data_IF_561529580371
#
_entry.id   IF_561529580371
#
_cell.length_a   1.000
_cell.length_b   1.000
_cell.length_c   1.000
_cell.angle_alpha   90.00
_cell.angle_beta   90.00
_cell.angle_gamma   90.00
#
_symmetry.space_group_name_H-M   'P 1'
#
loop_
_entity.id
_entity.type
_entity.pdbx_description
1 polymer ?
#
# COMPACT_ATOMS: atom_id res chain seq x y z
N UNK A 1 9.20 -31.17 -4.28
CA UNK A 1 10.28 -30.66 -4.54
C UNK A 1 10.98 -30.15 -3.39
N UNK A 2 11.98 -29.94 -3.20
CA UNK A 2 12.99 -29.40 -2.08
C UNK A 2 13.35 -27.70 -2.45
N UNK A 3 12.43 -26.53 -2.19
CA UNK A 3 12.77 -24.99 -2.44
C UNK A 3 13.45 -24.65 -1.43
N UNK A 4 14.57 -23.53 -2.22
CA UNK A 4 15.29 -22.56 -1.04
C UNK A 4 14.31 -21.40 -0.67
N UNK A 5 14.04 -21.19 0.37
CA UNK A 5 13.59 -20.07 1.29
C UNK A 5 14.30 -18.47 0.50
N UNK A 6 13.40 -17.87 -0.39
CA UNK A 6 14.25 -16.17 -0.61
C UNK A 6 14.37 -15.86 0.27
N UNK A 7 14.25 -15.76 1.94
CA UNK A 7 14.90 -14.97 2.27
C UNK A 7 16.41 -15.57 3.23
N UNK A 8 16.03 -16.53 3.55
CA UNK A 8 16.96 -17.44 4.87
C UNK A 8 18.29 -18.35 3.92
N UNK A 9 17.60 -19.29 2.68
CA UNK A 9 18.32 -19.77 1.88
C UNK A 9 18.44 -21.13 2.08
N UNK A 10 17.61 -21.32 3.35
CA UNK A 10 17.35 -22.66 3.54
C UNK A 10 16.68 -23.87 3.17
N UNK A 11 16.60 -24.84 2.70
CA UNK A 11 15.83 -25.84 2.06
C UNK A 11 14.70 -25.85 3.18
N UNK A 12 13.16 -26.16 2.50
CA UNK A 12 11.84 -25.67 3.11
C UNK A 12 10.88 -26.95 2.55
N UNK A 13 9.79 -27.28 3.06
CA UNK A 13 9.16 -27.96 2.23
C UNK A 13 7.65 -27.29 2.34
N UNK A 14 7.10 -27.11 0.89
CA UNK A 14 6.06 -26.57 0.91
C UNK A 14 5.04 -27.33 1.37
N UNK A 15 3.87 -26.49 2.03
CA UNK A 15 2.73 -26.93 2.17
C UNK A 15 1.35 -26.27 1.94
N UNK A 16 0.59 -27.39 0.70
CA UNK A 16 -0.70 -27.11 0.20
C UNK A 16 -1.85 -26.98 1.06
N UNK A 17 -2.21 -26.43 1.62
CA UNK A 17 -3.05 -26.78 2.94
C UNK A 17 -4.49 -27.30 2.82
N UNK A 18 -5.23 -28.14 3.02
CA UNK A 18 -6.55 -28.31 2.61
C UNK A 18 -7.47 -26.93 2.16
N UNK A 19 -7.27 -25.87 3.24
CA UNK A 19 -8.39 -24.82 2.59
C UNK A 19 -8.07 -23.72 1.40
N UNK A 20 -6.46 -24.39 1.16
CA UNK A 20 -6.56 -23.44 -0.06
C UNK A 20 -7.24 -24.26 -1.68
N UNK A 21 -7.36 -25.24 -1.35
CA UNK A 21 -7.90 -25.97 -2.70
C UNK A 21 -9.27 -25.79 -2.92
N UNK A 22 -9.68 -25.78 -1.45
CA UNK A 22 -11.60 -25.61 -1.67
C UNK A 22 -12.01 -23.46 -1.70
N UNK A 23 -11.02 -23.01 -1.22
CA UNK A 23 -10.95 -21.16 -1.41
C UNK A 23 -11.61 -20.63 -2.80
N UNK A 24 -11.89 -21.95 -4.01
CA UNK A 24 -11.96 -20.77 -4.88
C UNK A 24 -10.97 -19.70 -5.27
N UNK A 25 -9.82 -19.45 -4.36
CA UNK A 25 -9.28 -18.52 -4.64
C UNK A 25 -7.98 -18.84 -5.81
N UNK A 26 -6.93 -18.11 -6.52
CA UNK A 26 -5.65 -18.32 -6.44
C UNK A 26 -4.65 -18.62 -5.59
N UNK A 27 -3.91 -20.35 -5.82
CA UNK A 27 -3.29 -20.92 -5.12
C UNK A 27 -1.46 -19.95 -5.36
N UNK A 28 -0.82 -19.52 -4.63
CA UNK A 28 0.21 -18.93 -4.55
C UNK A 28 1.69 -20.09 -4.11
N UNK A 29 2.49 -20.86 -4.25
CA UNK A 29 3.52 -21.63 -4.08
C UNK A 29 4.02 -20.80 -2.76
N UNK A 30 4.77 -21.35 -1.60
CA UNK A 30 5.14 -20.47 -0.43
C UNK A 30 6.40 -20.90 -1.40
N UNK A 31 7.16 -19.02 -0.99
CA UNK A 31 8.36 -19.13 -1.43
C UNK A 31 9.41 -18.64 -0.25
N UNK A 32 9.24 -18.33 0.69
CA UNK A 32 9.52 -18.32 2.27
C UNK A 32 9.08 -19.75 2.90
N UNK A 33 10.34 -19.58 4.28
CA UNK A 33 9.77 -20.90 5.00
C UNK A 33 8.68 -20.04 6.32
N UNK A 34 8.31 -20.74 6.71
CA UNK A 34 7.10 -20.19 7.75
C UNK A 34 7.85 -19.55 9.13
N UNK A 35 9.21 -19.40 9.10
CA UNK A 35 10.22 -18.90 10.08
C UNK A 35 10.44 -17.54 9.93
N UNK A 36 10.38 -17.01 8.27
CA UNK A 36 10.73 -16.57 7.55
C UNK A 36 10.00 -15.46 7.60
N UNK A 37 8.16 -16.18 7.50
CA UNK A 37 7.54 -15.14 6.80
C UNK A 37 6.81 -15.24 8.36
N UNK A 38 6.96 -15.67 9.61
CA UNK A 38 6.34 -15.44 11.13
C UNK A 38 7.49 -13.95 11.70
N UNK A 39 7.99 -13.46 10.67
CA UNK A 39 9.33 -12.27 11.27
C UNK A 39 8.49 -10.80 10.90
N UNK A 40 7.42 -11.49 10.08
CA UNK A 40 6.89 -10.38 9.18
C UNK A 40 5.34 -9.86 10.01
N UNK A 41 5.68 -8.85 10.49
CA UNK A 41 4.84 -8.63 11.71
C UNK A 41 3.13 -7.91 11.09
N UNK A 42 2.39 -9.01 11.55
CA UNK A 42 0.95 -7.99 10.77
C UNK A 42 0.10 -6.92 11.39
N UNK A 43 0.15 -5.90 10.90
CA UNK A 43 -1.34 -4.89 11.69
C UNK A 43 -2.34 -6.17 12.52
N UNK A 44 -2.16 -6.13 13.95
CA UNK A 44 -3.06 -6.87 14.16
C UNK A 44 -3.77 -5.79 15.56
N UNK A 45 -4.91 -5.47 15.01
CA UNK A 45 -6.11 -5.00 15.96
C UNK A 45 -6.29 -5.88 17.58
N UNK A 46 -5.53 -6.31 17.76
CA UNK A 46 -6.10 -7.47 18.90
C UNK A 46 -5.17 -7.29 19.41
N UNK A 47 -4.14 -6.86 19.68
CA UNK A 47 -3.21 -6.33 21.00
C UNK A 47 -3.00 -5.03 20.99
N UNK A 48 -3.71 -4.43 20.55
CA UNK A 48 -4.12 -2.40 21.10
C UNK A 48 -4.98 -1.89 20.69
N UNK A 49 -5.00 -1.09 21.18
CA UNK A 49 -6.11 -0.10 20.59
C UNK A 49 -5.30 1.28 19.34
N UNK A 50 -5.78 0.85 17.99
CA UNK A 50 -5.64 1.82 16.93
C UNK A 50 -6.70 2.39 16.49
N UNK A 51 -6.12 3.42 16.00
CA UNK A 51 -6.94 4.54 14.84
C UNK A 51 -8.07 3.24 14.15
N UNK A 52 -9.12 3.96 13.67
CA UNK A 52 -10.20 3.17 13.38
C UNK A 52 -10.26 3.84 11.42
N UNK A 53 -9.08 4.61 11.00
CA UNK A 53 -9.08 5.19 9.95
C UNK A 53 -7.70 4.73 9.59
N UNK A 54 -6.44 4.87 9.94
CA UNK A 54 -5.05 4.70 9.55
C UNK A 54 -4.33 3.72 10.37
N UNK A 55 -5.54 3.13 11.18
CA UNK A 55 -4.26 1.55 11.87
C UNK A 55 -3.44 2.47 12.70
N UNK A 56 -3.02 3.46 13.25
CA UNK A 56 -1.90 4.08 13.82
C UNK A 56 -2.30 3.50 15.50
N UNK A 57 -1.47 2.87 16.12
CA UNK A 57 -1.13 2.77 17.49
C UNK A 57 -1.84 3.73 18.11
N UNK A 58 -2.86 3.67 19.11
CA UNK A 58 -3.38 4.45 20.20
C UNK A 58 -3.84 4.58 21.42
N UNK A 59 -3.11 5.17 22.20
CA UNK A 59 -3.60 5.20 23.63
C UNK A 59 -4.34 4.79 24.08
N UNK A 60 -5.82 6.05 23.42
CA UNK A 60 -7.00 6.01 24.37
C UNK A 60 -7.75 7.06 23.07
N UNK A 61 -9.40 6.15 22.88
CA UNK A 61 -10.11 6.81 22.06
C UNK A 61 -10.32 5.91 20.49
N UNK A 62 -10.76 6.36 19.76
CA UNK A 62 -11.38 5.65 18.32
C UNK A 62 -10.39 6.29 17.01
N UNK A 63 -9.25 7.46 17.25
CA UNK A 63 -9.23 7.95 16.15
C UNK A 63 -7.77 8.76 16.39
N UNK A 64 -6.74 8.75 15.60
CA UNK A 64 -5.31 9.54 16.75
C UNK A 64 -5.04 10.87 16.03
N UNK A 65 -4.78 12.04 16.66
CA UNK A 65 -4.50 13.50 15.79
C UNK A 65 -4.77 13.59 15.09
N UNK A 66 -3.68 12.84 13.67
CA UNK A 66 -3.21 13.10 12.52
C UNK A 66 -4.88 13.10 12.23
N UNK A 67 -5.40 12.04 12.23
CA UNK A 67 -6.68 11.45 11.77
C UNK A 67 -7.80 12.45 12.37
N UNK A 68 -7.52 13.05 13.79
CA UNK A 68 -8.73 14.13 13.77
C UNK A 68 -8.59 15.13 13.22
N UNK A 69 -7.08 15.73 12.85
CA UNK A 69 -7.20 16.98 11.66
C UNK A 69 -7.44 16.81 10.81
N UNK A 70 -7.73 15.58 10.21
CA UNK A 70 -8.43 15.58 8.65
C UNK A 70 -9.59 15.72 8.27
N UNK A 71 -10.11 14.83 9.63
CA UNK A 71 -11.92 15.13 9.85
C UNK A 71 -12.40 15.90 10.07
N UNK A 72 -11.93 17.62 10.25
CA UNK A 72 -12.24 18.94 10.39
C UNK A 72 -12.29 19.01 8.74
N UNK A 73 -11.46 18.82 7.84
CA UNK A 73 -11.47 18.93 6.28
C UNK A 73 -12.75 18.44 5.30
N UNK A 74 -12.56 16.78 6.03
CA UNK A 74 -12.66 15.99 5.45
C UNK A 74 -13.53 14.82 5.48
N UNK A 75 -14.77 14.00 5.22
CA UNK A 75 -15.28 12.98 5.54
C UNK A 75 -14.78 11.78 5.95
N UNK A 76 -15.55 11.17 6.83
CA UNK A 76 -14.85 9.22 7.12
C UNK A 76 -14.89 8.51 5.59
N UNK A 77 -15.10 9.15 4.89
CA UNK A 77 -14.77 7.89 3.57
C UNK A 77 -13.77 8.74 2.71
N UNK A 78 -13.44 9.65 3.29
CA UNK A 78 -11.49 9.94 2.51
C UNK A 78 -10.48 9.68 3.52
N UNK A 79 -10.59 9.01 5.18
CA UNK A 79 -9.54 8.80 5.79
C UNK A 79 -9.39 6.84 5.77
N UNK A 80 -9.64 6.54 4.74
CA UNK A 80 -9.81 4.77 5.24
C UNK A 80 -8.48 4.19 4.96
N UNK A 81 -7.78 4.00 5.40
CA UNK A 81 -6.31 3.37 4.96
C UNK A 81 -6.11 1.90 6.09
N UNK A 82 -5.66 1.11 5.15
CA UNK A 82 -5.51 -0.65 5.55
C UNK A 82 -3.76 -1.12 5.59
N UNK A 83 -3.40 -0.80 6.10
CA UNK A 83 -1.67 -1.61 6.00
C UNK A 83 -1.77 -3.20 6.40
N UNK A 84 -1.10 -4.32 5.72
CA UNK A 84 -1.09 -5.04 5.72
C UNK A 84 0.18 -5.46 7.29
N UNK A 85 1.25 -4.85 6.87
CA UNK A 85 1.97 -4.98 8.06
C UNK A 85 2.58 -3.98 8.59
N UNK A 86 3.11 -4.17 9.85
CA UNK A 86 3.94 -3.14 10.66
C UNK A 86 5.03 -3.22 9.74
N UNK A 87 6.26 -1.65 9.18
CA UNK A 87 7.37 -1.55 9.23
C UNK A 87 8.45 -2.29 9.82
N UNK A 88 8.23 -3.49 10.57
CA UNK A 88 9.45 -3.74 11.28
C UNK A 88 10.98 -3.86 10.38
N UNK A 89 11.92 -4.85 11.21
CA UNK A 89 13.16 -5.08 10.69
C UNK A 89 13.09 -5.48 9.15
N UNK A 90 12.07 -7.24 9.37
CA UNK A 90 11.94 -8.25 8.34
C UNK A 90 11.56 -7.26 6.86
N UNK A 91 10.39 -6.62 7.18
CA UNK A 91 9.68 -5.83 6.28
C UNK A 91 10.97 -4.75 5.77
N UNK A 92 11.69 -3.82 6.62
CA UNK A 92 12.67 -3.24 6.11
C UNK A 92 13.91 -3.97 4.82
N UNK A 93 14.24 -5.27 5.40
CA UNK A 93 14.92 -6.07 4.99
C UNK A 93 14.28 -6.65 3.33
N UNK A 94 13.44 -6.95 3.21
CA UNK A 94 12.33 -7.49 2.47
C UNK A 94 12.77 -5.99 1.63
N UNK A 95 11.76 -5.06 1.59
CA UNK A 95 11.92 -4.07 0.97
C UNK A 95 13.01 -3.56 -0.26
N UNK A 96 14.20 -3.27 1.06
CA UNK A 96 15.18 -2.91 0.31
C UNK A 96 16.05 -3.77 -1.09
N UNK A 97 15.35 -5.43 -0.66
CA UNK A 97 15.91 -6.34 -1.71
C UNK A 97 15.09 -6.19 -3.01
N UNK A 98 14.15 -5.78 -2.59
CA UNK A 98 12.86 -5.53 -3.47
C UNK A 98 12.67 -4.77 -4.48
N UNK A 99 13.24 -3.11 -3.43
CA UNK A 99 13.02 -2.03 -4.08
C UNK A 99 14.39 -1.74 -4.74
N UNK A 100 15.32 -1.85 -4.49
CA UNK A 100 16.59 -0.81 -4.21
C UNK A 100 17.44 -2.33 -4.63
N UNK A 101 17.59 -3.52 -4.26
CA UNK A 101 18.56 -4.07 -5.06
C UNK A 101 17.99 -4.68 -6.09
N UNK A 102 16.47 -4.30 -6.48
CA UNK A 102 16.09 -4.96 -8.05
C UNK A 102 15.73 -5.96 -7.64
N UNK A 103 15.43 -6.90 -6.32
CA UNK A 103 15.69 -8.49 -6.76
C UNK A 103 13.78 -8.45 -6.97
N UNK A 104 13.30 -8.30 -7.97
CA UNK A 104 12.11 -8.47 -8.56
C UNK A 104 11.48 -10.24 -7.75
N UNK A 105 12.25 -11.24 -7.54
CA UNK A 105 11.51 -12.23 -7.23
C UNK A 105 11.16 -12.34 -6.03
N UNK A 106 11.32 -11.50 -5.33
CA UNK A 106 10.75 -11.10 -3.84
C UNK A 106 9.41 -10.52 -3.96
N UNK A 107 9.10 -10.06 -5.35
CA UNK A 107 7.46 -10.35 -5.35
C UNK A 107 6.48 -11.22 -4.60
N UNK A 108 7.22 -12.25 -5.06
CA UNK A 108 6.08 -13.78 -4.47
C UNK A 108 6.06 -14.02 -3.07
N UNK A 109 6.89 -13.19 -2.18
CA UNK A 109 6.48 -13.55 -0.60
C UNK A 109 5.42 -12.78 -0.74
N UNK A 110 4.75 -11.49 -1.22
CA UNK A 110 3.42 -10.59 -0.95
C UNK A 110 2.35 -11.25 -1.54
N UNK A 111 2.28 -12.23 -2.61
CA UNK A 111 1.71 -12.84 -3.81
C UNK A 111 0.05 -13.06 -3.14
N UNK A 112 0.39 -14.11 -2.37
CA UNK A 112 -0.80 -14.95 -1.22
C UNK A 112 -1.33 -14.16 -0.61
N UNK A 113 -0.82 -13.07 0.09
CA UNK A 113 -1.52 -12.09 0.76
C UNK A 113 -2.60 -11.00 -0.14
N UNK A 114 -1.84 -10.31 -1.21
CA UNK A 114 -2.47 -9.83 -2.11
C UNK A 114 -3.27 -10.32 -2.80
N UNK A 115 -3.34 -11.68 -2.98
CA UNK A 115 -4.69 -12.04 -3.32
C UNK A 115 -5.96 -12.11 -2.68
N UNK A 116 -5.62 -12.69 -1.28
CA UNK A 116 -6.86 -12.19 -0.13
C UNK A 116 -7.12 -11.23 -0.38
N UNK A 117 -6.22 -10.02 -0.26
CA UNK A 117 -7.22 -8.53 -0.03
C UNK A 117 -7.56 -8.21 -1.48
N UNK A 118 -7.68 -8.53 -2.53
CA UNK A 118 -8.25 -8.30 -3.75
C UNK A 118 -9.35 -9.12 -3.64
N UNK A 119 -9.49 -10.36 -3.21
CA UNK A 119 -10.85 -10.84 -2.76
C UNK A 119 -11.53 -10.19 -2.25
N UNK A 120 -10.89 -9.68 -0.68
CA UNK A 120 -11.77 -9.11 0.21
C UNK A 120 -12.49 -7.43 -0.62
N UNK A 121 -11.44 -7.23 -1.64
CA UNK A 121 -11.94 -5.44 -2.28
C UNK A 121 -12.22 -5.97 -3.38
N UNK A 122 -13.09 -6.63 -3.93
CA UNK A 122 -12.88 -7.44 -5.66
C UNK A 122 -14.11 -6.64 -6.27
N UNK A 123 -14.67 -5.53 -5.53
CA UNK A 123 -15.75 -4.63 -6.15
C UNK A 123 -15.06 -3.22 -6.39
N UNK A 124 -14.20 -2.94 -5.81
CA UNK A 124 -12.90 -1.66 -5.52
C UNK A 124 -12.57 -1.70 -7.24
N UNK A 125 -12.37 -0.52 -7.83
CA UNK A 125 -11.46 0.03 -8.80
C UNK A 125 -9.65 0.04 -7.98
N UNK A 126 -9.08 -1.20 -8.42
CA UNK A 126 -7.84 -0.85 -7.93
C UNK A 126 -6.80 0.34 -9.02
N UNK A 127 -6.02 0.86 -8.04
CA UNK A 127 -5.37 2.02 -8.93
C UNK A 127 -3.59 1.48 -8.01
N UNK A 128 -2.56 2.50 -8.74
CA UNK A 128 -1.51 2.82 -7.98
C UNK A 128 -1.31 4.33 -8.50
N UNK A 129 -0.40 4.62 -6.96
CA UNK A 129 0.40 5.75 -7.39
C UNK A 129 1.74 5.78 -8.11
N UNK A 130 1.05 6.76 -9.41
CA UNK A 130 2.29 7.38 -10.06
C UNK A 130 4.03 7.48 -9.33
N UNK A 131 5.33 6.94 -9.70
CA UNK A 131 6.36 7.35 -9.20
C UNK A 131 6.48 8.56 -10.39
N UNK A 132 7.81 9.46 -9.49
CA UNK A 132 8.53 10.16 -9.91
C UNK A 132 9.30 9.64 -11.38
N UNK A 133 9.87 10.58 -11.93
CA UNK A 133 10.62 10.00 -13.22
C UNK A 133 12.15 9.81 -12.44
N UNK A 134 12.37 10.45 -12.22
CA UNK A 134 14.12 9.78 -11.24
C UNK A 134 13.95 8.58 -10.56
N UNK A 135 12.70 8.43 -9.72
CA UNK A 135 12.42 7.34 -8.77
C UNK A 135 12.69 6.00 -9.87
N UNK A 136 11.44 5.78 -11.05
CA UNK A 136 11.42 4.81 -12.04
C UNK A 136 12.46 5.09 -12.52
N UNK A 137 13.82 6.11 -13.05
CA UNK A 137 14.79 5.78 -14.03
C UNK A 137 15.72 4.86 -13.24
N UNK A 138 15.70 5.53 -11.81
CA UNK A 138 17.03 4.67 -10.58
C UNK A 138 16.33 3.30 -10.52
N UNK A 139 15.03 3.06 -10.40
CA UNK A 139 15.10 1.61 -10.07
C UNK A 139 14.31 0.92 -11.80
N UNK A 140 14.38 1.38 -12.30
CA UNK A 140 13.63 0.47 -13.80
C UNK A 140 12.41 -0.25 -13.94
N UNK A 141 11.90 0.03 -12.74
CA UNK A 141 10.42 -0.21 -12.37
C UNK A 141 9.18 0.61 -11.28
N UNK A 142 8.05 0.35 -11.30
CA UNK A 142 7.45 0.76 -10.40
C UNK A 142 6.78 -0.23 -9.32
N UNK A 143 7.53 -0.08 -8.06
CA UNK A 143 6.81 -1.72 -6.98
C UNK A 143 5.89 -1.91 -7.06
N UNK A 144 4.63 -0.75 -6.17
CA UNK A 144 2.81 -1.61 -6.47
C UNK A 144 2.82 -1.97 -7.80
N UNK A 145 3.21 -1.07 -8.63
CA UNK A 145 2.68 -1.76 -10.11
C UNK A 145 3.07 -3.28 -10.30
N UNK A 146 4.28 -3.75 -10.09
CA UNK A 146 5.06 -4.85 -10.28
C UNK A 146 4.21 -6.10 -9.60
N UNK A 147 3.80 -5.48 -8.41
CA UNK A 147 3.28 -6.60 -7.42
C UNK A 147 1.88 -6.86 -7.99
N UNK A 148 0.96 -5.80 -8.33
CA UNK A 148 0.13 -6.47 -8.75
C UNK A 148 -0.13 -6.47 -10.34
N UNK A 149 0.73 -6.77 -10.93
CA UNK A 149 1.18 -7.47 -12.21
C UNK A 149 1.55 -9.08 -11.85
N UNK A 150 2.46 -9.19 -10.84
CA UNK A 150 2.60 -11.03 -10.86
C UNK A 150 1.30 -11.65 -9.79
N UNK A 151 0.18 -10.92 -9.00
CA UNK A 151 -0.73 -11.23 -8.52
C UNK A 151 -1.23 -11.38 -9.22
N UNK A 152 -1.72 -10.67 -10.51
CA UNK A 152 -2.30 -10.81 -11.41
C UNK A 152 -3.91 -10.36 -10.70
N UNK A 153 -3.89 -8.89 -10.17
CA UNK A 153 -5.28 -8.01 -9.93
C UNK A 153 -4.99 -7.25 -11.10
N UNK A 154 -6.18 -7.40 -11.52
CA UNK A 154 -6.39 -5.75 -12.35
C UNK A 154 -6.04 -4.54 -11.94
N UNK A 155 -5.55 -3.66 -12.08
CA UNK A 155 -5.41 -2.47 -12.00
C UNK A 155 -5.81 -1.50 -13.23
N UNK A 156 -5.70 0.22 -12.88
CA UNK A 156 -5.67 0.97 -13.92
C UNK A 156 -4.83 2.27 -13.07
N UNK A 157 -4.37 3.12 -14.52
CA UNK A 157 -3.20 3.99 -14.08
C UNK A 157 -4.46 5.07 -14.24
N UNK A 158 -4.76 5.64 -13.48
CA UNK A 158 -5.79 6.68 -12.90
C UNK A 158 -5.18 8.08 -12.78
N UNK A 159 -3.99 7.83 -12.24
CA UNK A 159 -3.01 9.25 -12.25
C UNK A 159 -1.54 9.20 -12.76
N UNK A 160 -1.16 10.33 -13.13
CA UNK A 160 -0.33 10.98 -13.91
C UNK A 160 0.96 11.69 -12.50
N UNK A 161 1.77 11.44 -12.76
CA UNK A 161 3.06 12.06 -11.93
C UNK A 161 2.60 13.87 -12.77
N UNK A 162 3.07 15.06 -12.04
CA UNK A 162 3.03 16.22 -12.74
C UNK A 162 4.16 16.61 -12.32
N UNK A 163 4.80 16.05 -10.65
CA UNK A 163 5.96 16.76 -10.29
C UNK A 163 6.28 16.88 -9.13
N UNK A 164 7.04 17.02 -8.40
CA UNK A 164 7.32 17.55 -6.87
C UNK A 164 7.30 19.19 -7.27
N UNK A 165 6.12 19.77 -6.63
CA UNK A 165 5.75 21.45 -7.06
C UNK A 165 7.16 22.02 -6.15
N UNK A 166 7.43 23.14 -6.78
CA UNK A 166 8.52 24.17 -6.39
C UNK A 166 8.69 24.33 -4.86
N UNK A 167 9.74 23.84 -4.21
CA UNK A 167 9.91 24.47 -2.95
C UNK A 167 9.85 26.10 -2.45
N UNK A 168 8.61 26.73 -2.44
CA UNK A 168 8.67 28.20 -1.66
C UNK A 168 8.29 28.05 -0.48
N UNK A 169 10.06 28.33 -0.36
CA UNK A 169 10.63 28.22 1.16
C UNK A 169 9.61 29.76 1.40
N UNK A 170 8.85 30.30 1.66
CA UNK A 170 8.60 32.18 2.31
C UNK A 170 6.79 31.59 2.04
N UNK A 171 6.25 30.45 2.50
CA UNK A 171 4.61 30.57 2.94
C UNK A 171 3.93 30.18 3.96
N UNK A 172 3.23 31.15 3.98
CA UNK A 172 2.61 30.80 5.35
C UNK A 172 2.03 29.55 5.89
N UNK A 173 1.13 29.70 7.24
CA UNK A 173 0.98 28.46 7.65
C UNK A 173 -0.70 27.77 6.96
N UNK A 174 -1.82 29.04 6.09
CA UNK A 174 -2.54 28.48 5.05
C UNK A 174 -2.01 27.84 3.76
N UNK A 175 -0.92 28.94 3.49
CA UNK A 175 -0.29 28.27 2.12
C UNK A 175 0.37 26.89 1.77
N UNK A 176 0.85 26.45 3.03
CA UNK A 176 1.43 25.27 3.16
C UNK A 176 -0.20 24.04 3.08
N UNK A 177 -0.75 24.60 3.13
CA UNK A 177 -2.44 23.67 3.11
C UNK A 177 -2.20 23.44 1.20
N UNK A 178 -1.78 24.46 0.61
CA UNK A 178 -1.80 24.76 -0.92
C UNK A 178 -0.58 24.03 -1.05
N UNK A 179 -0.08 22.95 -0.61
CA UNK A 179 1.54 22.66 -1.77
C UNK A 179 0.70 22.05 -3.01
N UNK A 180 1.50 22.29 -3.76
CA UNK A 180 1.24 21.94 -5.25
C UNK A 180 0.72 20.25 -5.32
N UNK A 181 -0.31 20.50 -5.85
CA UNK A 181 -1.10 18.82 -5.96
C UNK A 181 0.24 18.10 -6.69
N UNK A 182 0.86 17.26 -6.68
CA UNK A 182 1.99 16.29 -7.68
C UNK A 182 1.19 15.19 -8.59
N UNK A 183 -0.32 15.41 -8.51
CA UNK A 183 -0.89 14.42 -9.40
C UNK A 183 -1.94 15.01 -10.43
N UNK A 184 -1.90 14.28 -11.43
CA UNK A 184 -3.13 14.95 -12.15
C UNK A 184 -4.06 13.38 -12.56
N UNK A 185 -4.92 13.74 -13.11
CA UNK A 185 -6.11 12.90 -13.12
C UNK A 185 -5.82 12.44 -15.06
N UNK A 186 -6.03 11.08 -15.79
CA UNK A 186 -6.35 10.83 -16.51
C UNK A 186 -7.32 10.56 -17.07
N UNK A 187 -7.97 11.99 -17.84
CA UNK A 187 -9.16 11.86 -18.73
C UNK A 187 -9.74 10.46 -19.19
N UNK A 188 -8.70 9.97 -19.75
CA UNK A 188 -9.18 8.97 -20.82
C UNK A 188 -9.70 7.52 -20.00
N UNK A 189 -9.13 7.36 -18.51
CA UNK A 189 -9.37 6.41 -18.05
C UNK A 189 -10.79 6.19 -17.54
N UNK A 190 -11.46 5.17 -17.10
CA UNK A 190 -13.05 5.10 -16.44
C UNK A 190 -12.81 5.37 -15.09
N UNK A 191 -13.48 6.13 -14.20
CA UNK A 191 -13.26 6.13 -13.29
C UNK A 191 -14.67 5.60 -12.16
N UNK A 192 -14.48 4.80 -11.07
CA UNK A 192 -15.33 4.54 -10.54
C UNK A 192 -15.71 4.83 -9.38
N UNK A 193 -16.68 4.97 -8.72
CA UNK A 193 -17.34 5.54 -7.57
C UNK A 193 -16.25 4.75 -6.78
N UNK A 194 -15.84 3.75 -6.21
CA UNK A 194 -15.47 3.38 -5.16
C UNK A 194 -13.58 3.01 -5.89
N UNK A 195 -12.94 3.04 -5.06
CA UNK A 195 -11.47 3.15 -5.35
C UNK A 195 -10.84 3.00 -3.81
N UNK A 196 -9.55 1.77 -4.58
CA UNK A 196 -8.59 1.66 -3.45
C UNK A 196 -7.04 1.92 -3.92
N UNK A 197 -6.74 2.61 -3.73
CA UNK A 197 -5.31 3.17 -3.99
C UNK A 197 -4.47 2.19 -3.39
N UNK A 198 -3.55 1.32 -3.81
CA UNK A 198 -2.61 0.36 -3.83
C UNK A 198 -1.47 1.19 -3.22
N UNK A 199 -0.61 0.93 -2.58
CA UNK A 199 0.80 1.57 -2.29
C UNK A 199 1.92 0.58 -1.64
N UNK A 200 3.03 0.86 -1.66
CA UNK A 200 3.55 -0.37 -0.66
C UNK A 200 3.67 0.02 0.56
N UNK A 201 4.06 1.32 1.30
CA UNK A 201 4.26 2.00 2.54
C UNK A 201 3.61 2.96 2.87
N UNK A 202 2.52 2.76 3.39
CA UNK A 202 2.09 4.54 4.88
C UNK A 202 3.09 4.61 5.12
N UNK A 203 4.00 5.63 5.16
CA UNK A 203 5.13 6.49 6.43
C UNK A 203 3.48 7.85 6.95
N UNK A 204 3.63 9.15 6.44
CA UNK A 204 3.11 10.36 7.06
C UNK A 204 1.87 10.67 6.04
N UNK A 205 1.18 9.81 5.00
CA UNK A 205 0.34 9.63 4.43
C UNK A 205 -0.09 10.74 3.29
N UNK A 206 0.51 11.68 3.65
CA UNK A 206 0.37 13.15 2.96
C UNK A 206 0.22 13.04 1.07
N UNK A 207 1.09 12.02 0.77
CA UNK A 207 1.00 11.41 -0.58
C UNK A 207 -0.65 11.01 -1.47
N UNK A 208 -0.68 9.94 -0.09
CA UNK A 208 -2.03 9.22 -0.41
C UNK A 208 -2.97 10.56 -0.49
N UNK A 209 -3.06 10.84 0.55
CA UNK A 209 -4.17 12.11 1.08
C UNK A 209 -4.04 13.41 -0.01
N UNK A 210 -3.49 13.63 -0.72
CA UNK A 210 -3.36 14.12 -2.20
C UNK A 210 -3.84 13.42 -3.31
N UNK A 211 -3.76 12.37 -3.20
CA UNK A 211 -4.23 11.26 -4.36
C UNK A 211 -5.83 10.96 -3.93
N UNK A 212 -6.38 11.22 -3.01
CA UNK A 212 -7.58 11.07 -1.98
C UNK A 212 -8.23 12.60 -3.12
N UNK A 213 -7.31 13.15 -2.51
CA UNK A 213 -8.26 14.76 -2.64
C UNK A 213 -8.56 14.90 -4.14
N UNK A 214 -7.84 14.37 -5.20
CA UNK A 214 -8.16 14.72 -6.69
C UNK A 214 -9.19 13.96 -7.20
N UNK A 215 -9.54 12.57 -6.40
CA UNK A 215 -10.26 11.81 -6.95
C UNK A 215 -11.87 11.94 -6.67
N UNK A 216 -11.79 12.45 -5.25
CA UNK A 216 -12.79 13.06 -4.53
C UNK A 216 -13.33 14.28 -5.31
N UNK A 217 -12.41 15.48 -5.71
CA UNK A 217 -12.87 16.58 -6.86
C UNK A 217 -13.38 16.02 -7.75
N UNK A 218 -13.18 15.08 -8.24
CA UNK A 218 -13.94 14.41 -9.65
C UNK A 218 -14.90 13.44 -9.87
N UNK A 219 -15.61 13.39 -8.63
CA UNK A 219 -16.75 12.69 -8.24
C UNK A 219 -16.95 11.27 -7.58
N UNK A 220 -15.46 10.60 -7.41
CA UNK A 220 -15.72 9.67 -5.92
C UNK A 220 -16.26 9.60 -4.99
N UNK A 221 -16.55 8.24 -5.06
CA UNK A 221 -18.24 8.81 -3.45
C UNK A 221 -16.84 8.04 -1.86
N UNK A 222 -16.03 6.85 -2.46
CA UNK A 222 -15.04 6.20 -1.73
C UNK A 222 -14.06 6.06 -2.21
N UNK A 223 -12.88 6.43 -1.27
CA UNK A 223 -11.64 5.78 -1.86
C UNK A 223 -10.76 5.53 -0.41
N UNK A 224 -10.64 4.09 -0.69
CA UNK A 224 -9.89 3.78 0.72
C UNK A 224 -8.45 3.69 0.09
N UNK A 225 -6.94 3.48 0.80
CA UNK A 225 -5.73 3.20 0.77
C UNK A 225 -5.77 1.61 1.35
N UNK A 226 -4.81 0.88 0.60
CA UNK A 226 -4.15 -0.15 1.07
C UNK A 226 -2.71 -0.29 1.03
N UNK A 227 -1.97 -0.65 1.55
CA UNK A 227 -0.38 -0.61 2.02
C UNK A 227 0.29 -2.05 2.21
N UNK A 228 1.32 -2.27 1.75
CA UNK A 228 1.84 -3.73 2.42
C UNK A 228 2.44 -3.78 3.64
N UNK A 229 2.94 -1.89 4.04
CA UNK A 229 3.37 -1.93 5.17
C UNK A 229 2.97 -0.21 5.76
N UNK A 230 2.73 -0.47 7.11
CA UNK A 230 2.67 1.16 7.99
C UNK A 230 4.05 1.55 8.62
N UNK A 231 4.80 2.43 8.43
CA UNK A 231 5.99 2.62 9.26
C UNK A 231 5.36 3.78 10.24
N UNK A 232 5.57 3.38 11.58
CA UNK A 232 5.54 4.07 12.56
C UNK A 232 6.63 4.93 13.34
N UNK A 233 7.78 5.47 12.45
CA UNK A 233 8.65 5.69 13.18
C UNK A 233 9.01 7.46 12.16
N UNK A 234 7.86 7.72 11.48
CA UNK A 234 7.73 9.19 10.61
C UNK A 234 6.52 9.60 11.12
#
# INVERSE_FOLDING_TARGET
MNQKCLRCQLVFEQTIKWNDLWSLKRIFPEVVCEKCQSQFERCDVSQQIICRYCQHPIEQGDSCLDCQHWLKLYDDNYLQQESIYYYNAAFQEWIIDYKYHGDTRQAAVMLAILNDYYHKYKDYQWIILPSSPKSLQQRGFIPAEYLLQQAKIPYTLLLNYKGDGKKQAKKNKQERLALEQPFELNLKAKLSKNILIFDDVYTTGTTLMRAKQLLFQHGVNHCMSLTLARDLLV
#
